data_IF_794816203183
#
_entry.id   IF_794816203183
#
_cell.length_a   1.000
_cell.length_b   1.000
_cell.length_c   1.000
_cell.angle_alpha   90.00
_cell.angle_beta   90.00
_cell.angle_gamma   90.00
#
_symmetry.space_group_name_H-M   'P 1'
#
loop_
_entity.id
_entity.type
_entity.pdbx_description
1 polymer ?
#
# COMPACT_ATOMS: atom_id res chain seq x y z
N UNK A 1 9.28 15.89 -13.28
CA UNK A 1 9.26 16.76 -14.19
C UNK A 1 10.82 17.10 -14.48
N UNK A 2 10.91 16.46 -15.45
CA UNK A 2 12.80 15.99 -16.38
C UNK A 2 13.33 17.83 -16.40
N UNK A 3 12.47 18.44 -16.45
CA UNK A 3 13.01 20.11 -16.12
C UNK A 3 14.04 20.46 -15.47
N UNK A 4 12.71 20.33 -14.19
CA UNK A 4 13.23 20.68 -12.69
C UNK A 4 14.72 19.94 -12.52
N UNK A 5 14.47 18.21 -13.06
CA UNK A 5 15.75 17.75 -12.56
C UNK A 5 17.20 17.94 -13.42
N UNK A 6 16.95 18.05 -14.55
CA UNK A 6 18.22 18.92 -15.35
C UNK A 6 18.44 20.08 -14.67
N UNK A 7 17.95 20.58 -14.26
CA UNK A 7 18.00 21.99 -13.83
C UNK A 7 18.80 22.14 -12.43
N UNK A 8 18.60 21.04 -11.82
CA UNK A 8 19.21 21.01 -10.63
C UNK A 8 20.40 19.69 -11.01
N UNK A 9 20.97 19.41 -11.96
CA UNK A 9 21.81 18.82 -12.35
C UNK A 9 21.76 17.34 -11.81
N UNK A 10 20.47 16.85 -11.83
CA UNK A 10 19.92 15.15 -11.17
C UNK A 10 20.42 14.34 -12.28
N UNK A 11 21.08 13.49 -12.54
CA UNK A 11 21.84 12.65 -13.36
C UNK A 11 20.75 11.46 -13.30
N UNK A 12 19.33 11.63 -13.59
CA UNK A 12 18.28 10.70 -13.28
C UNK A 12 16.84 11.45 -13.99
N UNK A 13 16.03 10.87 -14.66
CA UNK A 13 14.58 11.66 -15.04
C UNK A 13 13.37 10.43 -15.11
N UNK A 14 11.97 10.74 -15.17
CA UNK A 14 10.71 10.75 -14.83
C UNK A 14 11.30 8.81 -15.46
N UNK A 15 11.49 8.65 -16.22
CA UNK A 15 11.21 6.86 -16.81
C UNK A 15 12.18 6.05 -16.03
N UNK A 16 13.53 6.88 -15.63
CA UNK A 16 14.16 6.35 -14.82
C UNK A 16 13.66 5.77 -13.83
N UNK A 17 13.29 6.50 -13.25
CA UNK A 17 12.49 6.44 -11.53
C UNK A 17 10.99 5.41 -11.84
N UNK A 18 10.69 5.72 -12.72
CA UNK A 18 9.29 4.86 -13.19
C UNK A 18 9.87 3.33 -13.59
N UNK A 19 10.93 3.09 -14.22
CA UNK A 19 11.79 1.40 -14.23
C UNK A 19 12.43 1.41 -12.98
N UNK A 20 12.35 1.74 -12.29
CA UNK A 20 13.90 1.21 -11.09
C UNK A 20 12.54 0.94 -10.28
N UNK A 21 11.10 1.59 -9.83
CA UNK A 21 10.03 1.74 -9.25
C UNK A 21 9.18 0.62 -9.63
N UNK A 22 9.41 -0.16 -10.64
CA UNK A 22 8.77 -1.07 -11.41
C UNK A 22 9.70 -2.25 -11.02
N UNK A 23 10.64 -2.65 -11.52
CA UNK A 23 11.76 -3.66 -10.83
C UNK A 23 11.92 -3.75 -9.58
N UNK A 24 12.13 -3.08 -8.52
CA UNK A 24 11.82 -3.24 -6.94
C UNK A 24 10.80 -3.96 -6.75
N UNK A 25 9.66 -3.75 -7.55
CA UNK A 25 8.41 -3.79 -6.66
C UNK A 25 8.15 -5.59 -7.46
N UNK A 26 8.63 -5.73 -8.77
CA UNK A 26 8.17 -7.30 -9.43
C UNK A 26 9.10 -8.03 -8.71
N UNK A 27 9.93 -7.75 -7.89
CA UNK A 27 11.26 -8.33 -6.88
C UNK A 27 10.77 -8.73 -5.41
N UNK A 28 9.37 -8.02 -5.25
CA UNK A 28 9.18 -8.12 -3.67
C UNK A 28 9.34 -7.19 -3.01
N UNK A 29 10.12 -5.93 -2.95
CA UNK A 29 10.65 -4.55 -2.10
C UNK A 29 9.43 -3.91 -2.05
N UNK A 30 9.44 -3.18 -0.97
CA UNK A 30 8.74 -2.06 -0.39
C UNK A 30 10.11 -0.91 -1.20
N UNK A 31 9.36 0.15 -1.48
CA UNK A 31 9.26 1.02 -2.23
C UNK A 31 9.10 2.59 -1.39
N UNK A 32 10.07 3.26 -1.29
CA UNK A 32 9.81 4.48 -0.24
C UNK A 32 10.57 5.38 -0.76
N UNK A 33 9.57 6.33 -1.49
CA UNK A 33 10.10 7.96 -2.46
C UNK A 33 10.13 9.18 -1.40
N UNK A 34 11.79 9.50 -1.19
CA UNK A 34 11.59 11.06 -1.20
C UNK A 34 11.13 12.28 -2.08
N UNK A 35 10.07 13.09 -1.26
CA UNK A 35 9.60 13.77 -2.92
C UNK A 35 10.12 15.34 -1.99
N UNK A 36 10.75 16.16 -2.75
CA UNK A 36 11.45 17.76 -2.83
C UNK A 36 10.16 18.71 -2.75
N UNK A 37 8.87 19.16 -2.74
CA UNK A 37 8.89 19.90 -3.12
C UNK A 37 9.76 21.57 -2.57
N UNK A 38 9.23 22.42 -3.55
CA UNK A 38 9.94 23.84 -3.45
C UNK A 38 11.72 23.52 -4.12
N UNK A 39 12.40 22.94 -4.94
CA UNK A 39 13.14 22.94 -5.65
C UNK A 39 13.14 24.10 -6.26
N UNK A 40 14.52 24.23 -6.97
CA UNK A 40 14.66 25.58 -7.58
C UNK A 40 14.15 25.04 -9.04
N UNK A 41 13.68 26.36 -10.07
CA UNK A 41 12.75 25.83 -11.13
C UNK A 41 11.51 25.24 -10.96
N UNK A 42 10.80 24.83 -9.72
CA UNK A 42 9.88 24.86 -9.66
C UNK A 42 8.81 25.85 -9.03
N UNK A 43 7.60 25.56 -9.10
CA UNK A 43 6.54 26.74 -8.33
C UNK A 43 5.84 26.24 -7.11
N UNK A 44 5.17 27.04 -6.32
CA UNK A 44 4.18 26.03 -5.78
C UNK A 44 2.66 25.96 -6.44
N UNK A 45 2.49 26.08 -6.99
CA UNK A 45 1.50 25.83 -8.60
C UNK A 45 1.75 24.68 -8.87
N UNK A 46 3.05 24.64 -9.26
CA UNK A 46 3.76 22.84 -10.25
C UNK A 46 3.95 22.22 -9.30
N UNK A 47 4.02 22.15 -7.99
CA UNK A 47 4.19 20.91 -6.95
C UNK A 47 2.92 20.67 -6.57
N UNK A 48 2.07 21.18 -6.44
CA UNK A 48 0.25 21.27 -6.01
C UNK A 48 0.03 20.35 -7.11
N UNK A 49 0.35 20.84 -8.31
CA UNK A 49 -0.46 19.88 -9.49
C UNK A 49 0.42 18.42 -9.94
N UNK A 50 1.73 18.21 -9.16
CA UNK A 50 2.77 17.15 -9.25
C UNK A 50 1.89 16.26 -8.25
N UNK A 51 1.58 16.76 -7.29
CA UNK A 51 0.67 15.84 -6.15
C UNK A 51 -0.56 15.78 -6.79
N UNK A 52 -1.46 16.58 -7.62
CA UNK A 52 -2.73 16.07 -7.88
C UNK A 52 -2.59 15.53 -8.93
N UNK A 53 -1.82 15.31 -9.97
CA UNK A 53 -1.51 14.04 -10.92
C UNK A 53 -1.14 12.58 -9.80
N UNK A 54 0.08 12.44 -8.83
CA UNK A 54 -0.11 11.66 -8.31
C UNK A 54 -0.95 11.04 -7.67
N UNK A 55 -1.96 11.73 -7.32
CA UNK A 55 -3.11 11.07 -6.10
C UNK A 55 -4.42 10.93 -6.84
N UNK A 56 -4.53 10.80 -8.63
CA UNK A 56 -5.37 11.09 -9.16
C UNK A 56 -6.25 9.49 -9.40
N UNK A 57 -7.43 9.61 -9.88
CA UNK A 57 -8.06 8.17 -10.03
C UNK A 57 -9.11 8.55 -10.49
N UNK A 58 -9.27 7.96 -11.54
CA UNK A 58 -10.06 7.38 -13.03
C UNK A 58 -11.53 7.45 -12.53
N UNK A 59 -11.32 6.32 -11.27
CA UNK A 59 -12.68 6.03 -11.51
C UNK A 59 -12.35 4.27 -9.99
N UNK A 60 -13.71 4.37 -9.35
CA UNK A 60 -13.44 3.77 -7.81
C UNK A 60 -14.78 2.35 -8.41
N UNK A 61 -14.16 1.44 -8.76
CA UNK A 61 -15.40 0.54 -8.59
C UNK A 61 -15.39 -0.94 -7.39
N UNK A 62 -16.52 -0.97 -6.87
CA UNK A 62 -16.85 -1.89 -5.47
C UNK A 62 -17.09 -3.11 -6.09
N UNK A 63 -16.33 -4.50 -6.01
CA UNK A 63 -16.19 -5.10 -5.90
C UNK A 63 -17.03 -6.03 -4.88
N UNK A 64 -17.54 -5.63 -4.03
CA UNK A 64 -17.89 -6.21 -2.90
C UNK A 64 -18.47 -4.96 -1.48
N UNK A 65 -19.03 -5.13 -0.84
CA UNK A 65 -18.46 -4.03 0.99
C UNK A 65 -17.41 -3.76 1.01
N UNK A 66 -16.52 -5.02 0.91
CA UNK A 66 -15.07 -4.40 1.44
C UNK A 66 -13.95 -4.92 0.41
N UNK A 67 -14.66 -4.80 -0.32
CA UNK A 67 -12.99 -4.68 -1.98
C UNK A 67 -13.65 -3.57 -2.84
N UNK A 68 -12.78 -3.13 -3.03
CA UNK A 68 -12.57 -1.71 -4.01
C UNK A 68 -11.25 -1.99 -4.83
N UNK A 69 -11.68 -1.77 -6.36
CA UNK A 69 -10.50 -1.40 -7.38
C UNK A 69 -10.90 -0.22 -7.79
N UNK A 70 -9.28 0.53 -7.52
CA UNK A 70 -8.93 1.98 -7.82
C UNK A 70 -8.71 1.58 -9.63
N UNK A 71 -8.95 2.64 -10.39
CA UNK A 71 -8.40 2.72 -11.39
C UNK A 71 -7.99 3.95 -11.52
N UNK A 72 -6.70 4.52 -11.57
CA UNK A 72 -5.63 5.36 -11.09
C UNK A 72 -5.06 6.08 -12.63
N UNK A 73 -5.07 7.56 -12.49
CA UNK A 73 -4.21 7.61 -14.10
C UNK A 73 -2.85 7.38 -14.41
N UNK A 74 -2.49 7.72 -12.69
CA UNK A 74 -0.73 7.39 -13.33
C UNK A 74 -0.09 6.31 -12.21
N UNK A 75 -0.54 4.45 -12.64
CA UNK A 75 -0.58 3.54 -11.90
C UNK A 75 0.94 3.17 -11.80
N UNK A 76 1.93 3.77 -12.70
CA UNK A 76 3.80 3.44 -12.73
C UNK A 76 4.10 4.59 -11.81
N UNK A 77 3.59 5.47 -11.33
CA UNK A 77 4.07 6.39 -10.14
C UNK A 77 3.56 5.85 -8.40
N UNK A 78 3.47 4.70 -8.54
CA UNK A 78 2.87 4.26 -6.55
C UNK A 78 4.09 4.11 -6.31
N UNK A 79 4.57 4.77 -4.82
CA UNK A 79 4.94 3.72 -4.16
C UNK A 79 4.44 3.61 -2.75
N UNK A 80 4.98 2.74 -1.80
CA UNK A 80 4.54 2.20 -0.89
C UNK A 80 4.75 3.03 0.54
N UNK A 81 5.61 4.00 0.23
CA UNK A 81 5.99 5.10 1.25
C UNK A 81 6.50 6.57 1.23
N UNK A 82 6.16 6.98 1.24
CA UNK A 82 6.80 8.62 0.70
C UNK A 82 7.08 9.18 1.97
N UNK A 83 8.45 10.12 1.83
CA UNK A 83 8.93 11.59 2.82
C UNK A 83 8.76 12.28 1.73
N UNK A 84 8.34 13.64 2.25
CA UNK A 84 7.74 14.93 2.06
C UNK A 84 9.00 15.81 2.47
N UNK A 85 10.09 16.10 1.60
CA UNK A 85 11.62 17.26 2.10
C UNK A 85 11.42 18.22 1.52
N UNK A 86 10.51 19.52 2.03
CA UNK A 86 10.98 20.98 1.46
C UNK A 86 12.05 21.06 1.01
N UNK A 87 12.38 22.13 -0.12
CA UNK A 87 13.58 22.07 -0.27
C UNK A 87 14.14 23.45 0.92
N UNK A 88 15.76 22.87 1.25
CA UNK A 88 16.01 24.13 2.33
C UNK A 88 17.05 24.62 1.73
N UNK A 89 17.75 25.73 1.61
CA UNK A 89 19.14 26.39 1.67
C UNK A 89 19.96 26.20 2.42
N UNK A 90 20.80 25.78 2.68
CA UNK A 90 22.34 25.16 3.66
C UNK A 90 23.71 25.47 2.99
N UNK A 91 24.53 26.44 3.79
CA UNK A 91 25.51 26.12 3.58
C UNK A 91 26.33 25.09 2.50
N UNK A 92 27.61 25.74 1.96
CA UNK A 92 28.02 24.81 0.81
C UNK A 92 27.62 24.08 0.04
N UNK A 93 26.19 24.49 -0.56
CA UNK A 93 25.41 24.04 -1.44
C UNK A 93 25.88 25.25 -3.01
N UNK A 94 25.27 24.40 -4.16
CA UNK A 94 24.82 25.18 -5.10
C UNK A 94 23.72 26.23 -4.83
N UNK A 95 22.61 25.67 -4.36
CA UNK A 95 21.53 26.37 -4.19
C UNK A 95 21.74 27.15 -3.00
N UNK A 96 22.40 27.84 -2.28
CA UNK A 96 23.06 28.74 -1.68
C UNK A 96 23.08 30.05 -2.78
N UNK A 97 24.23 29.43 -3.43
CA UNK A 97 24.52 30.80 -4.44
C UNK A 97 23.30 30.56 -5.85
N UNK A 98 22.54 30.24 -5.64
CA UNK A 98 21.34 30.73 -6.85
C UNK A 98 20.24 31.40 -5.29
N UNK A 99 20.21 31.35 -4.10
CA UNK A 99 19.78 31.94 -3.38
C UNK A 99 20.20 33.12 -3.10
N UNK A 100 21.10 33.54 -3.02
CA UNK A 100 22.22 34.69 -3.22
C UNK A 100 21.97 35.53 -4.13
N UNK A 101 22.24 34.79 -4.86
CA UNK A 101 21.78 35.58 -6.45
C UNK A 101 20.85 36.41 -6.79
N UNK A 102 19.68 35.32 -6.11
CA UNK A 102 17.80 35.97 -6.59
C UNK A 102 17.07 35.27 -7.64
N UNK A 103 18.22 34.09 -7.89
CA UNK A 103 17.59 32.91 -9.30
C UNK A 103 16.38 31.90 -8.67
N UNK A 104 16.63 31.99 -7.09
CA UNK A 104 16.09 30.62 -6.56
C UNK A 104 15.59 31.55 -4.98
N UNK A 105 14.33 31.48 -5.30
CA UNK A 105 13.38 32.12 -3.48
C UNK A 105 12.32 31.28 -3.59
N UNK A 106 12.88 30.16 -2.30
CA UNK A 106 11.72 28.91 -1.78
C UNK A 106 10.32 29.49 -1.68
N UNK A 107 9.61 29.25 -2.31
CA UNK A 107 7.98 29.70 -1.61
C UNK A 107 7.59 28.86 -0.45
N UNK A 108 8.23 28.63 0.24
CA UNK A 108 7.98 27.85 1.28
C UNK A 108 8.56 28.66 2.66
N UNK A 109 9.54 29.86 2.19
CA UNK A 109 9.62 31.05 3.23
C UNK A 109 7.63 31.49 3.75
N UNK A 110 6.90 31.29 2.78
CA UNK A 110 6.01 31.99 2.73
C UNK A 110 5.26 30.20 3.90
N UNK A 111 4.80 30.13 5.27
CA UNK A 111 4.66 28.75 5.80
C UNK A 111 3.22 28.40 5.28
N UNK A 112 2.32 29.39 4.78
CA UNK A 112 1.35 28.34 4.51
C UNK A 112 1.21 28.01 3.70
N UNK A 113 1.64 28.55 2.49
CA UNK A 113 2.02 27.99 1.25
C UNK A 113 2.49 26.40 1.31
N UNK A 114 3.61 26.47 2.31
CA UNK A 114 4.01 24.87 2.09
C UNK A 114 3.04 24.26 3.44
N UNK A 115 2.14 24.74 3.84
CA UNK A 115 0.83 23.98 4.95
C UNK A 115 0.35 23.56 3.70
N UNK A 116 -0.35 24.47 2.93
CA UNK A 116 -1.20 24.02 1.82
C UNK A 116 -1.21 22.77 1.20
N UNK A 117 0.01 23.00 0.48
CA UNK A 117 0.85 21.64 0.04
C UNK A 117 0.12 20.06 0.64
N UNK A 118 1.11 20.56 1.86
CA UNK A 118 1.18 19.25 2.68
C UNK A 118 0.08 19.01 3.28
N UNK A 119 -1.61 19.58 3.35
CA UNK A 119 -2.81 19.38 3.77
C UNK A 119 -3.29 18.74 2.45
N UNK A 120 -3.22 19.21 1.38
CA UNK A 120 -3.73 18.45 0.18
C UNK A 120 -2.83 17.02 -0.08
N UNK A 121 -1.64 16.62 -0.10
CA UNK A 121 -1.16 15.51 0.12
C UNK A 121 -1.67 14.69 1.26
N UNK A 122 -2.23 15.10 2.51
CA UNK A 122 -2.40 14.43 3.52
C UNK A 122 -3.84 14.40 3.22
N UNK A 123 -4.57 14.79 2.77
CA UNK A 123 -6.14 14.34 2.25
C UNK A 123 -6.50 13.40 1.08
N UNK A 124 -5.75 13.75 0.30
CA UNK A 124 -5.23 13.38 -0.69
C UNK A 124 -4.88 11.55 -1.11
N UNK A 125 -4.10 11.20 -0.38
CA UNK A 125 -2.87 10.10 0.12
C UNK A 125 -3.96 8.96 -0.38
N UNK A 126 -3.30 7.91 -1.11
CA UNK A 126 -3.80 7.03 -1.03
C UNK A 126 -3.71 6.23 0.32
N UNK A 127 -5.28 5.27 0.76
CA UNK A 127 -5.03 4.40 2.01
C UNK A 127 -3.80 3.58 2.03
N UNK A 128 -3.37 3.31 1.09
CA UNK A 128 -1.77 2.19 1.12
C UNK A 128 -0.77 2.89 1.05
N UNK A 129 -0.73 4.03 1.06
CA UNK A 129 0.87 4.73 1.04
C UNK A 129 0.73 5.36 2.95
N UNK A 130 2.21 4.90 3.27
CA UNK A 130 2.62 5.53 4.40
C UNK A 130 3.56 6.83 3.87
N UNK A 131 2.77 7.89 4.89
CA UNK A 131 3.49 9.14 4.73
C UNK A 131 4.79 9.19 6.35
N UNK A 132 5.50 8.76 6.01
CA UNK A 132 6.73 8.52 7.30
C UNK A 132 7.16 10.31 7.22
N UNK A 133 7.59 10.94 6.59
CA UNK A 133 7.91 12.23 7.19
C UNK A 133 7.15 13.25 6.64
N UNK A 134 7.39 14.63 6.85
CA UNK A 134 6.81 15.90 5.88
C UNK A 134 7.74 17.19 6.14
N UNK A 135 8.79 16.42 7.22
CA UNK A 135 10.01 17.62 7.07
C UNK A 135 11.33 17.48 6.88
N UNK A 136 12.27 17.21 7.07
CA UNK A 136 13.61 16.71 7.08
C UNK A 136 14.35 17.42 8.87
N UNK A 137 15.03 16.58 9.09
CA UNK A 137 15.63 17.17 10.56
C UNK A 137 16.46 17.96 10.41
N UNK A 138 16.51 19.25 9.58
CA UNK A 138 17.62 19.85 9.95
C UNK A 138 17.65 21.21 11.25
N UNK A 139 18.95 21.31 11.62
CA UNK A 139 18.52 22.80 13.06
C UNK A 139 18.34 23.64 11.97
N UNK A 140 17.09 24.89 12.66
CA UNK A 140 16.71 25.61 12.20
C UNK A 140 18.27 26.47 11.98
N UNK A 141 19.53 27.03 12.85
CA UNK A 141 20.25 27.60 12.40
C UNK A 141 21.00 27.11 11.34
N UNK A 142 21.16 26.33 11.08
CA UNK A 142 21.89 25.76 9.41
C UNK A 142 20.93 26.17 8.36
N UNK A 143 19.70 26.30 8.60
CA UNK A 143 18.59 26.81 6.89
C UNK A 143 18.84 28.65 6.86
N UNK A 144 19.08 28.55 5.92
CA UNK A 144 19.50 30.25 5.87
C UNK A 144 17.73 30.99 4.53
N UNK A 145 17.41 29.53 4.22
CA UNK A 145 16.23 29.85 3.28
C UNK A 145 15.48 28.38 3.36
N UNK A 146 13.87 29.05 3.01
CA UNK A 146 13.48 27.74 3.03
C UNK A 146 12.52 27.67 4.30
N UNK A 147 11.76 27.05 4.75
CA UNK A 147 10.76 27.07 6.12
C UNK A 147 11.95 26.27 7.43
N UNK A 148 11.65 26.80 8.59
CA UNK A 148 12.40 26.95 9.74
C UNK A 148 11.50 25.93 11.05
N UNK A 149 10.51 25.84 10.31
CA UNK A 149 9.58 25.35 11.57
C UNK A 149 10.10 23.63 11.90
N UNK A 150 10.49 23.51 12.98
CA UNK A 150 10.86 22.27 13.60
C UNK A 150 9.15 21.32 13.32
N UNK A 151 8.40 22.49 13.75
CA UNK A 151 7.10 21.76 14.71
C UNK A 151 5.93 21.27 13.39
N UNK A 152 5.90 21.73 12.21
CA UNK A 152 5.34 21.81 10.85
C UNK A 152 4.11 20.75 11.26
N UNK A 153 4.51 19.39 11.38
CA UNK A 153 3.47 18.50 11.48
C UNK A 153 2.65 18.56 12.38
N UNK A 154 3.02 18.54 13.87
CA UNK A 154 2.02 19.54 14.76
C UNK A 154 1.28 20.36 13.95
N UNK A 155 1.50 21.29 13.47
CA UNK A 155 0.73 22.54 13.10
C UNK A 155 -0.45 22.26 11.65
N UNK A 156 0.30 21.30 10.74
CA UNK A 156 -0.38 20.80 9.76
C UNK A 156 -1.29 20.19 10.06
N UNK A 157 -1.02 19.26 11.41
CA UNK A 157 -2.16 18.30 11.98
C UNK A 157 -3.37 19.14 12.73
N UNK A 158 -2.90 20.34 13.37
CA UNK A 158 -3.48 21.16 14.42
C UNK A 158 -4.87 22.06 13.28
N UNK A 159 -4.22 22.51 12.26
CA UNK A 159 -5.41 23.20 11.36
C UNK A 159 -5.96 21.93 10.42
N UNK A 160 -5.75 20.93 9.94
CA UNK A 160 -6.71 19.66 9.55
C UNK A 160 -7.34 19.85 10.79
N UNK A 161 -7.36 19.55 12.19
CA UNK A 161 -7.69 18.81 12.58
C UNK A 161 -9.18 19.91 12.95
N UNK A 162 -8.46 21.34 13.42
CA UNK A 162 -9.80 22.36 13.17
C UNK A 162 -10.57 22.68 12.32
N UNK A 163 -9.99 22.00 10.92
CA UNK A 163 -11.40 22.17 9.68
C UNK A 163 -12.22 20.91 9.15
N UNK A 164 -11.76 19.57 10.33
CA UNK A 164 -12.62 18.84 9.97
C UNK A 164 -12.10 17.65 9.16
N UNK A 165 -10.81 17.92 8.56
CA UNK A 165 -10.01 17.30 7.65
C UNK A 165 -9.56 16.36 8.30
N UNK A 166 -9.29 15.14 7.53
CA UNK A 166 -8.82 14.21 7.84
C UNK A 166 -7.38 12.80 7.17
N UNK A 167 -6.12 12.82 7.23
CA UNK A 167 -5.49 12.42 6.77
C UNK A 167 -5.93 10.95 6.11
N UNK A 168 -5.68 9.95 5.29
CA UNK A 168 -5.92 8.34 4.78
C UNK A 168 -4.89 8.09 4.77
N UNK A 169 -3.35 8.35 5.17
CA UNK A 169 -1.79 7.25 5.37
C UNK A 169 -2.15 6.62 6.10
N UNK A 170 -1.23 5.56 6.18
CA UNK A 170 -1.28 4.55 7.13
C UNK A 170 -1.09 5.01 8.26
N UNK A 171 -0.02 5.71 8.78
CA UNK A 171 0.67 6.15 9.89
C UNK A 171 -0.24 7.13 10.68
N UNK A 172 -1.28 7.56 9.87
CA UNK A 172 -2.49 8.72 10.60
C UNK A 172 -3.57 7.46 11.05
N UNK A 173 -3.42 6.47 10.89
CA UNK A 173 -4.72 5.24 10.69
C UNK A 173 -4.09 4.12 11.73
N UNK A 174 -2.82 4.19 12.07
CA UNK A 174 -2.22 3.08 13.18
C UNK A 174 -3.00 3.31 14.24
N UNK A 175 -3.43 2.09 14.85
CA UNK A 175 -4.43 1.96 15.88
C UNK A 175 -3.58 2.95 17.54
N UNK A 176 -2.02 2.68 17.92
CA UNK A 176 -1.41 3.30 18.33
C UNK A 176 -2.13 2.48 20.00
N UNK A 177 -2.48 3.59 20.73
CA UNK A 177 -2.79 3.49 22.08
C UNK A 177 -4.26 3.40 22.42
N UNK A 178 -4.85 3.57 20.91
CA UNK A 178 -6.34 3.08 21.17
C UNK A 178 -7.03 1.83 21.74
N UNK A 179 -7.96 2.31 22.31
CA UNK A 179 -8.83 0.75 22.88
C UNK A 179 -9.86 1.02 21.88
N UNK A 180 -9.85 -0.75 20.95
CA UNK A 180 -10.65 -0.26 19.77
C UNK A 180 -11.28 -1.86 19.76
N UNK A 181 -12.77 -2.64 20.22
CA UNK A 181 -12.90 -3.99 20.00
C UNK A 181 -12.83 -4.56 18.83
N UNK A 182 -11.98 -5.74 18.09
CA UNK A 182 -11.53 -6.28 17.64
C UNK A 182 -12.42 -7.22 16.91
N UNK A 183 -13.72 -7.74 17.29
CA UNK A 183 -14.35 -8.47 16.90
C UNK A 183 -15.38 -7.53 16.13
N UNK A 184 -15.23 -5.76 16.23
CA UNK A 184 -15.93 -5.20 15.58
C UNK A 184 -15.41 -4.78 14.13
N UNK A 185 -13.91 -5.70 14.30
CA UNK A 185 -13.15 -5.20 12.83
C UNK A 185 -13.08 -5.99 11.65
N UNK A 186 -13.22 -5.81 10.14
CA UNK A 186 -12.81 -6.20 8.93
C UNK A 186 -11.96 -6.34 8.72
N UNK A 187 -11.74 -7.34 7.29
CA UNK A 187 -10.72 -7.01 6.32
C UNK A 187 -11.37 -6.12 5.91
N UNK A 188 -10.29 -5.46 4.52
CA UNK A 188 -10.87 -4.73 3.42
C UNK A 188 -9.85 -4.81 2.46
N UNK A 189 -9.74 -4.89 1.27
CA UNK A 189 -8.75 -5.29 0.40
C UNK A 189 -9.68 -3.95 -0.72
N UNK A 190 -8.07 -2.72 -0.86
CA UNK A 190 -7.85 -2.22 -1.94
C UNK A 190 -6.97 -2.18 -2.60
N UNK A 191 -7.34 -2.28 -4.20
CA UNK A 191 -7.01 -3.14 -5.06
C UNK A 191 -6.34 -2.07 -6.04
N UNK A 192 -5.46 -1.98 -7.09
CA UNK A 192 -5.24 -1.27 -7.81
C UNK A 192 -3.61 -1.61 -9.17
N UNK A 193 -3.60 -1.12 -10.07
CA UNK A 193 -2.23 -1.61 -10.79
C UNK A 193 -1.55 -0.58 -10.66
N UNK A 194 0.02 -1.07 -10.65
CA UNK A 194 0.87 -0.56 -10.21
C UNK A 194 2.39 -1.14 -10.94
N UNK A 195 2.76 -0.77 -12.23
CA UNK A 195 4.03 -1.25 -12.95
C UNK A 195 3.84 -2.28 -13.51
N UNK A 196 3.03 -2.60 -14.31
CA UNK A 196 2.88 -4.05 -15.04
C UNK A 196 2.76 -5.17 -14.01
N UNK A 197 1.49 -5.11 -12.70
CA UNK A 197 0.87 -5.41 -11.89
C UNK A 197 0.03 -5.03 -10.96
N UNK A 198 -0.31 -5.91 -10.34
CA UNK A 198 -1.94 -5.82 -9.64
C UNK A 198 -1.61 -5.44 -8.45
N UNK A 199 -1.75 -4.55 -7.37
CA UNK A 199 -1.36 -4.17 -5.98
C UNK A 199 -2.74 -4.68 -5.22
N UNK A 200 -2.46 -5.64 -4.05
CA UNK A 200 -3.69 -6.01 -3.30
C UNK A 200 -2.94 -4.85 -1.73
N UNK A 201 -4.14 -4.02 -1.08
CA UNK A 201 -3.78 -3.57 0.44
C UNK A 201 -4.59 -4.21 0.70
N UNK A 202 -4.65 -5.51 1.57
CA UNK A 202 -4.99 -6.35 2.41
C UNK A 202 -5.28 -5.68 4.08
N UNK A 203 -6.26 -5.06 4.33
CA UNK A 203 -6.03 -4.53 5.43
C UNK A 203 -7.32 -4.65 6.59
N UNK A 204 -6.58 -4.93 7.87
CA UNK A 204 -7.86 -5.12 9.00
C UNK A 204 -7.63 -3.80 9.93
N UNK A 205 -9.40 -3.59 9.82
CA UNK A 205 -9.15 -2.01 10.28
C UNK A 205 -10.82 -2.18 11.08
N UNK A 206 -11.12 -1.13 11.90
CA UNK A 206 -12.93 -0.41 11.58
C UNK A 206 -13.29 -0.51 10.69
N UNK A 207 -14.83 -0.69 10.39
CA UNK A 207 -15.98 -0.18 10.17
C UNK A 207 -15.47 1.43 9.12
N UNK A 208 -15.24 2.18 9.87
CA UNK A 208 -15.06 3.69 9.55
C UNK A 208 -13.83 3.61 8.56
N UNK A 209 -13.17 2.50 8.89
CA UNK A 209 -11.67 2.60 8.21
C UNK A 209 -10.25 3.43 9.11
N UNK A 210 -11.05 3.99 10.15
CA UNK A 210 -10.36 5.34 11.17
C UNK A 210 -8.78 4.14 11.85
N UNK A 211 -8.94 3.32 11.97
CA UNK A 211 -8.16 2.66 13.17
C UNK A 211 -7.47 1.36 12.09
N UNK A 212 -6.43 1.31 11.82
CA UNK A 212 -6.03 0.65 10.72
C UNK A 212 -4.93 -0.64 12.37
N UNK A 213 -5.37 -1.78 12.18
CA UNK A 213 -4.81 -2.89 13.18
C UNK A 213 -3.72 -3.75 12.65
N UNK A 214 -3.88 -4.00 11.35
CA UNK A 214 -3.09 -4.51 10.39
C UNK A 214 -3.25 -4.60 8.76
N UNK A 215 -2.09 -4.55 7.87
CA UNK A 215 -2.32 -5.10 6.52
C UNK A 215 -0.95 -5.81 5.89
N UNK A 216 -1.40 -5.90 4.95
CA UNK A 216 -0.55 -7.18 3.87
C UNK A 216 -0.66 -6.47 2.78
N UNK A 217 0.52 -6.60 1.85
CA UNK A 217 0.94 -6.14 0.85
C UNK A 217 1.16 -7.02 -0.47
N UNK A 218 0.28 -7.78 -1.45
CA UNK A 218 -0.16 -9.05 -2.44
C UNK A 218 0.14 -7.83 -3.31
N UNK A 219 1.36 -8.81 -4.56
CA UNK A 219 1.81 -8.26 -5.50
C UNK A 219 1.44 -9.53 -6.65
N UNK A 220 0.78 -9.43 -7.49
CA UNK A 220 0.60 -10.27 -9.03
C UNK A 220 1.23 -9.39 -9.71
N UNK A 221 2.47 -9.93 -10.12
CA UNK A 221 3.16 -9.64 -12.01
C UNK A 221 2.27 -9.95 -12.77
N UNK A 222 1.93 -9.18 -13.77
CA UNK A 222 1.48 -9.02 -14.96
C UNK A 222 2.52 -10.36 -16.29
N UNK A 223 3.83 -10.13 -15.72
CA UNK A 223 4.90 -10.47 -16.59
C UNK A 223 6.31 -10.89 -15.92
N UNK A 224 7.27 -11.45 -15.87
CA UNK A 224 8.36 -12.14 -15.41
C UNK A 224 9.34 -11.05 -15.95
N UNK A 225 9.44 -9.90 -16.64
CA UNK A 225 10.50 -10.05 -17.27
C UNK A 225 11.89 -9.12 -16.80
N UNK A 226 11.04 -8.58 -15.19
CA UNK A 226 12.28 -7.65 -14.72
C UNK A 226 12.59 -9.39 -13.35
N UNK A 227 12.02 -10.35 -12.78
CA UNK A 227 12.40 -11.09 -11.82
C UNK A 227 13.52 -11.84 -11.86
N UNK A 228 14.10 -11.29 -10.68
CA UNK A 228 15.58 -11.85 -11.23
C UNK A 228 16.31 -13.19 -11.16
N UNK A 229 15.58 -13.96 -10.17
CA UNK A 229 15.06 -15.04 -9.59
C UNK A 229 14.25 -15.93 -10.69
N UNK A 230 14.57 -17.12 -11.87
CA UNK A 230 14.35 -17.97 -12.06
C UNK A 230 12.96 -18.37 -11.61
N UNK A 231 13.39 -18.89 -10.38
CA UNK A 231 12.41 -19.62 -9.18
C UNK A 231 11.72 -19.33 -8.46
N UNK A 232 11.23 -17.84 -8.78
CA UNK A 232 10.42 -16.56 -8.59
C UNK A 232 9.33 -16.30 -9.55
N UNK A 233 9.81 -16.45 -10.97
CA UNK A 233 8.89 -16.37 -12.03
C UNK A 233 7.33 -17.38 -11.40
N UNK A 234 6.29 -16.21 -12.56
CA UNK A 234 5.05 -16.74 -11.81
C UNK A 234 4.62 -16.92 -10.68
N UNK A 235 5.26 -16.20 -9.30
CA UNK A 235 4.71 -15.83 -7.68
C UNK A 235 4.06 -14.83 -8.08
N UNK A 236 3.11 -14.88 -6.87
CA UNK A 236 2.79 -13.20 -6.42
C UNK A 236 3.30 -13.01 -5.09
N UNK A 237 3.93 -12.04 -4.87
CA UNK A 237 4.76 -11.47 -4.03
C UNK A 237 3.98 -11.14 -2.85
N UNK A 238 3.97 -11.29 -1.18
CA UNK A 238 3.80 -10.48 -0.31
C UNK A 238 5.03 -9.62 0.20
N UNK A 239 4.68 -8.23 -0.28
CA UNK A 239 6.17 -7.53 -0.12
C UNK A 239 5.60 -6.71 1.43
N UNK A 240 4.89 -6.61 2.15
CA UNK A 240 4.90 -6.56 3.63
C UNK A 240 3.86 -6.95 3.80
N UNK A 241 4.24 -7.40 5.50
CA UNK A 241 3.21 -8.26 6.30
C UNK A 241 3.53 -7.31 7.59
N UNK A 242 2.32 -6.79 8.34
CA UNK A 242 2.32 -5.51 9.55
C UNK A 242 1.59 -5.62 10.31
N UNK A 243 1.36 -5.93 11.56
CA UNK A 243 0.19 -5.92 12.56
C UNK A 243 0.87 -4.69 13.64
N UNK A 244 -0.31 -3.90 13.69
CA UNK A 244 -0.03 -3.23 14.54
C UNK A 244 -0.35 -3.47 16.43
N UNK A 245 0.17 -2.58 17.49
CA UNK A 245 -0.20 -3.26 18.92
C UNK A 245 1.04 -3.28 19.69
N UNK A 246 0.68 -3.27 20.81
CA UNK A 246 1.89 -3.27 22.19
C UNK A 246 2.53 -4.94 21.96
N UNK A 247 4.04 -4.74 22.09
CA UNK A 247 5.17 -5.72 22.02
C UNK A 247 4.75 -6.73 23.23
N UNK A 248 3.89 -7.71 23.31
CA UNK A 248 3.79 -8.62 24.55
C UNK A 248 5.04 -9.48 24.90
N UNK A 249 5.38 -8.88 25.36
CA UNK A 249 6.62 -10.28 26.15
C UNK A 249 6.46 -11.95 26.06
N UNK A 250 7.23 -12.49 25.63
CA UNK A 250 7.01 -13.97 25.29
C UNK A 250 6.28 -15.18 26.42
N UNK A 251 6.82 -14.44 27.64
CA UNK A 251 6.79 -15.13 29.03
C UNK A 251 5.49 -14.93 29.66
N UNK A 252 4.56 -13.84 29.33
CA UNK A 252 3.49 -13.91 30.39
C UNK A 252 1.55 -13.86 29.59
N UNK A 253 1.04 -14.56 30.69
CA UNK A 253 -0.13 -14.66 30.31
C UNK A 253 -0.75 -13.46 30.37
N UNK A 254 -0.81 -12.59 29.44
CA UNK A 254 -1.38 -10.81 29.07
C UNK A 254 -3.07 -11.20 29.45
N UNK A 255 -3.29 -10.51 30.49
CA UNK A 255 -5.04 -10.54 30.74
C UNK A 255 -5.94 -9.27 29.51
N UNK A 256 -4.46 -8.44 28.80
CA UNK A 256 -4.91 -7.66 28.09
C UNK A 256 -4.99 -7.74 27.12
N UNK A 257 -6.13 -7.03 26.33
CA UNK A 257 -6.79 -6.93 24.82
C UNK A 257 -5.22 -6.81 23.75
N UNK A 258 -4.51 -7.43 23.99
CA UNK A 258 -2.65 -7.06 22.96
C UNK A 258 -3.40 -7.50 21.39
N UNK A 259 -3.54 -6.90 20.47
CA UNK A 259 -4.13 -6.72 19.18
C UNK A 259 -2.66 -7.64 17.65
N UNK A 260 -1.33 -7.90 18.57
CA UNK A 260 -0.31 -8.82 17.94
C UNK A 260 -0.56 -10.24 17.96
N UNK A 261 -1.41 -10.89 18.99
CA UNK A 261 -1.61 -12.14 19.60
C UNK A 261 -3.12 -12.49 18.80
N UNK A 262 -3.97 -11.93 18.82
CA UNK A 262 -5.00 -12.38 18.23
C UNK A 262 -5.30 -12.79 16.56
N UNK A 263 -4.54 -13.23 16.11
CA UNK A 263 -4.59 -14.05 14.82
C UNK A 263 -4.42 -13.44 13.43
N UNK A 264 -4.38 -11.69 13.45
CA UNK A 264 -4.90 -11.07 12.23
C UNK A 264 -3.59 -11.31 11.44
N UNK A 265 -2.40 -11.44 11.29
CA UNK A 265 -1.21 -11.76 10.75
C UNK A 265 -1.54 -12.87 9.93
N UNK A 266 -2.71 -14.03 10.57
CA UNK A 266 -2.99 -15.73 9.57
C UNK A 266 -3.95 -14.71 8.86
N UNK A 267 -4.72 -14.21 9.39
CA UNK A 267 -6.31 -13.66 8.58
C UNK A 267 -5.82 -12.98 7.68
N UNK A 268 -4.85 -11.93 7.29
CA UNK A 268 -4.09 -11.44 6.30
C UNK A 268 -3.40 -12.45 5.48
N UNK A 269 -2.94 -13.09 5.83
CA UNK A 269 -1.79 -14.07 5.08
C UNK A 269 -2.74 -15.45 4.50
N UNK A 270 -4.41 -15.95 4.93
CA UNK A 270 -5.23 -16.60 4.47
C UNK A 270 -5.84 -15.54 3.53
N UNK A 271 -5.84 -14.65 3.29
CA UNK A 271 -6.68 -13.61 2.64
C UNK A 271 -5.68 -13.76 1.61
N UNK A 272 -4.88 -13.39 1.40
CA UNK A 272 -3.36 -12.85 0.30
C UNK A 272 -3.50 -14.43 -0.34
N UNK A 273 -3.33 -15.70 -0.05
CA UNK A 273 -3.53 -17.03 -0.30
C UNK A 273 -4.83 -17.09 -0.92
N UNK A 274 -5.89 -16.92 -0.35
CA UNK A 274 -7.43 -16.66 -1.36
C UNK A 274 -7.84 -15.63 -2.85
N UNK A 275 -7.10 -14.92 -2.46
CA UNK A 275 -6.52 -13.95 -3.79
C UNK A 275 -5.63 -14.65 -4.73
N UNK A 276 -4.60 -15.06 -4.57
CA UNK A 276 -3.96 -15.99 -5.28
C UNK A 276 -4.42 -17.29 -5.99
N UNK A 277 -4.84 -18.13 -5.05
CA UNK A 277 -6.30 -19.18 -5.24
C UNK A 277 -6.96 -19.07 -6.90
N UNK A 278 -7.58 -17.79 -6.59
CA UNK A 278 -9.18 -17.13 -7.40
C UNK A 278 -8.22 -16.51 -8.75
N UNK A 279 -7.36 -16.23 -9.06
CA UNK A 279 -6.30 -15.90 -10.03
C UNK A 279 -5.52 -16.39 -10.47
N UNK A 280 -5.44 -18.02 -10.36
CA UNK A 280 -4.87 -19.33 -10.56
C UNK A 280 -3.39 -19.25 -10.29
N UNK A 281 -2.53 -18.50 -9.60
CA UNK A 281 -1.72 -18.25 -8.64
C UNK A 281 -1.04 -19.52 -7.76
N UNK A 282 -0.13 -20.60 -8.21
CA UNK A 282 0.43 -21.05 -7.94
C UNK A 282 1.18 -21.27 -6.42
N UNK A 283 2.14 -20.36 -6.83
CA UNK A 283 3.50 -20.16 -5.36
C UNK A 283 3.31 -18.58 -5.23
N UNK A 284 3.91 -18.63 -3.85
CA UNK A 284 3.51 -17.22 -3.33
C UNK A 284 4.88 -17.03 -2.67
N UNK A 285 5.76 -15.98 -2.93
CA UNK A 285 7.00 -15.59 -2.20
C UNK A 285 6.82 -14.25 -1.64
N UNK A 286 7.49 -14.54 0.02
CA UNK A 286 7.56 -13.51 0.94
C UNK A 286 8.90 -13.27 1.15
N UNK A 287 9.43 -11.59 0.59
CA UNK A 287 10.48 -11.32 1.17
C UNK A 287 10.05 -10.85 2.92
N UNK A 288 11.00 -11.84 3.36
CA UNK A 288 10.99 -11.77 4.88
C UNK A 288 12.50 -11.59 5.58
N UNK A 289 12.32 -10.78 7.02
CA UNK A 289 13.51 -10.70 7.68
C UNK A 289 13.33 -11.70 8.11
N UNK A 290 15.18 -12.10 8.64
CA UNK A 290 15.42 -13.41 9.27
C UNK A 290 14.82 -13.95 10.56
N UNK A 291 14.42 -12.76 11.45
CA UNK A 291 14.15 -12.91 12.87
C UNK A 291 11.97 -13.53 12.51
N UNK A 292 11.70 -13.32 11.66
CA UNK A 292 10.12 -14.04 11.28
C UNK A 292 10.05 -15.11 10.45
N UNK A 293 11.21 -15.57 10.19
CA UNK A 293 11.39 -16.95 9.15
C UNK A 293 10.49 -17.97 10.09
N UNK A 294 10.74 -18.01 11.14
CA UNK A 294 9.99 -19.17 11.84
C UNK A 294 8.16 -18.92 12.05
N UNK A 295 7.64 -17.69 12.12
CA UNK A 295 6.57 -17.44 11.85
C UNK A 295 5.94 -18.44 10.68
N UNK A 296 6.81 -18.05 9.35
CA UNK A 296 6.05 -18.27 8.33
C UNK A 296 6.52 -19.81 8.08
N UNK A 297 7.42 -20.57 8.72
CA UNK A 297 7.29 -22.15 8.57
C UNK A 297 6.22 -22.78 9.46
N UNK A 298 5.77 -22.18 10.76
CA UNK A 298 4.41 -22.68 11.00
C UNK A 298 3.06 -22.10 10.23
N UNK A 299 3.16 -21.72 9.21
CA UNK A 299 2.42 -21.05 7.80
C UNK A 299 2.24 -22.40 6.93
N UNK A 300 3.55 -22.98 6.64
CA UNK A 300 3.81 -23.79 5.72
C UNK A 300 4.63 -23.18 4.73
N UNK A 301 5.08 -22.21 4.75
CA UNK A 301 6.23 -21.66 3.64
C UNK A 301 7.70 -22.22 4.29
N UNK A 302 8.66 -22.62 3.47
CA UNK A 302 9.81 -22.82 3.37
C UNK A 302 10.70 -21.66 2.64
N UNK A 303 11.96 -21.74 3.10
CA UNK A 303 13.27 -20.69 2.80
C UNK A 303 13.86 -21.40 1.30
N UNK A 304 13.60 -20.38 0.37
CA UNK A 304 14.60 -20.71 -1.17
C UNK A 304 14.74 -18.96 -1.35
N UNK A 305 15.87 -19.20 -1.99
CA UNK A 305 16.63 -17.99 -2.54
C UNK A 305 16.55 -16.34 -1.42
N UNK A 306 16.60 -16.46 -0.11
CA UNK A 306 15.92 -15.74 0.71
C UNK A 306 14.67 -15.35 0.72
N UNK A 307 13.66 -16.09 0.02
CA UNK A 307 12.25 -15.92 0.22
C UNK A 307 11.54 -16.98 0.90
N UNK A 308 11.07 -16.59 1.38
CA UNK A 308 9.73 -17.76 2.29
C UNK A 308 8.46 -18.38 0.98
N UNK A 309 8.66 -19.15 0.62
CA UNK A 309 7.70 -19.83 -0.51
C UNK A 309 6.85 -20.79 0.31
N UNK A 310 5.18 -20.71 -0.40
CA UNK A 310 4.62 -21.46 -0.29
C UNK A 310 3.69 -22.23 -1.51
N UNK A 311 3.73 -23.63 -1.67
CA UNK A 311 2.32 -23.53 -2.70
C UNK A 311 1.18 -23.37 -2.36
N UNK A 312 0.63 -23.14 -3.35
CA UNK A 312 -1.11 -22.86 -3.13
C UNK A 312 -1.61 -23.90 -3.95
N UNK A 313 -2.51 -24.62 -3.31
CA UNK A 313 -3.34 -25.75 -3.72
C UNK A 313 -4.31 -25.07 -4.77
N UNK A 314 -3.87 -24.86 -5.93
CA UNK A 314 -4.95 -24.71 -7.13
C UNK A 314 -5.97 -25.52 -6.90
N UNK A 315 -7.41 -25.60 -7.65
CA UNK A 315 -8.48 -26.24 -7.88
C UNK A 315 -8.04 -26.40 -9.53
N UNK A 316 -7.74 -28.20 -9.30
CA UNK A 316 -7.80 -28.55 -11.26
C UNK A 316 -8.99 -27.85 -11.97
N UNK A 317 -8.87 -27.41 -12.55
CA UNK A 317 -10.34 -26.81 -13.46
C UNK A 317 -11.24 -28.20 -13.82
N UNK A 318 -10.32 -29.78 -14.10
CA UNK A 318 -11.03 -30.95 -14.59
C UNK A 318 -12.14 -31.31 -12.98
N UNK A 319 -11.51 -30.85 -12.15
CA UNK A 319 -12.30 -31.45 -11.13
C UNK A 319 -13.23 -30.42 -11.22
N UNK A 320 -13.69 -29.43 -10.97
CA UNK A 320 -14.41 -27.92 -11.12
C UNK A 320 -15.51 -28.70 -11.95
N UNK A 321 -15.00 -29.00 -13.38
CA UNK A 321 -15.88 -29.15 -14.64
C UNK A 321 -16.79 -30.50 -14.05
N UNK A 322 -15.71 -31.64 -13.50
CA UNK A 322 -16.82 -32.44 -13.16
C UNK A 322 -17.58 -32.86 -11.88
N UNK A 323 -17.32 -32.11 -10.93
CA UNK A 323 -18.24 -31.68 -9.76
C UNK A 323 -19.83 -30.75 -10.60
N UNK A 324 -19.18 -29.80 -11.32
CA UNK A 324 -20.42 -28.97 -11.94
C UNK A 324 -20.92 -29.66 -13.00
N UNK A 325 -20.68 -30.64 -13.57
CA UNK A 325 -21.70 -31.97 -14.47
C UNK A 325 -22.27 -32.77 -13.28
N UNK A 326 -21.63 -32.99 -12.65
CA UNK A 326 -22.35 -34.36 -11.55
C UNK A 326 -23.47 -33.35 -10.75
N UNK A 327 -23.08 -32.69 -10.68
CA UNK A 327 -24.21 -31.74 -9.90
C UNK A 327 -25.35 -31.28 -10.77
N UNK A 328 -24.95 -31.07 -11.97
CA UNK A 328 -26.32 -30.51 -12.99
C UNK A 328 -27.17 -31.71 -13.37
N UNK A 329 -26.60 -33.37 -13.25
CA UNK A 329 -27.00 -34.34 -13.76
C UNK A 329 -27.84 -34.86 -12.15
N UNK A 330 -27.41 -34.45 -11.46
CA UNK A 330 -28.15 -34.78 -10.57
C UNK A 330 -29.30 -34.04 -10.33
N UNK A 331 -29.16 -32.42 -10.57
CA UNK A 331 -30.59 -31.47 -10.07
C UNK A 331 -31.28 -31.68 -11.67
N UNK A 332 -30.82 -32.61 -12.83
CA UNK A 332 -31.92 -33.33 -13.58
C UNK A 332 -32.56 -34.43 -13.40
N UNK A 333 -32.00 -35.34 -12.27
CA UNK A 333 -32.46 -37.00 -12.24
C UNK A 333 -33.78 -36.48 -11.31
N UNK A 334 -33.13 -35.40 -10.01
CA UNK A 334 -34.42 -35.18 -9.14
C UNK A 334 -36.06 -34.24 -9.88
N UNK A 335 -35.17 -33.68 -11.04
CA UNK A 335 -36.54 -33.17 -11.71
C UNK A 335 -37.04 -34.56 -12.46
N UNK A 336 -36.86 -35.11 -13.15
CA UNK A 336 -36.87 -36.02 -13.71
C UNK A 336 -37.79 -37.08 -12.77
N UNK A 337 -37.24 -37.13 -11.38
CA UNK A 337 -38.24 -37.52 -10.60
C UNK A 337 -39.62 -37.29 -9.89
N UNK A 338 -39.44 -35.80 -9.76
CA UNK A 338 -40.42 -34.99 -9.33
C UNK A 338 -41.72 -34.97 -10.26
N UNK A 339 -41.60 -35.02 -11.73
CA UNK A 339 -42.08 -35.19 -12.74
C UNK A 339 -42.85 -36.18 -12.69
N UNK A 340 -42.13 -37.74 -12.66
CA UNK A 340 -43.22 -38.71 -12.26
C UNK A 340 -43.62 -38.84 -11.01
N UNK A 341 -43.02 -38.23 -10.25
CA UNK A 341 -43.94 -38.50 -8.65
C UNK A 341 -45.22 -37.83 -9.11
N UNK A 342 -45.41 -36.45 -9.53
CA UNK A 342 -46.89 -35.54 -9.49
C UNK A 342 -47.58 -36.13 -10.48
N UNK A 343 -46.66 -36.68 -11.53
CA UNK A 343 -47.61 -37.87 -12.34
C UNK A 343 -48.48 -39.12 -12.21
N UNK A 344 -47.32 -39.46 -10.85
CA UNK A 344 -48.00 -40.67 -10.13
C UNK A 344 -49.21 -40.69 -9.56
N UNK A 345 -49.49 -39.13 -8.88
CA UNK A 345 -50.57 -38.85 -8.04
C UNK A 345 -51.57 -38.03 -8.62
N UNK A 346 -51.20 -38.07 -9.97
CA UNK A 346 -52.59 -36.87 -10.33
C UNK A 346 -53.36 -37.74 -10.99
N UNK A 347 -53.27 -39.04 -11.42
CA UNK A 347 -54.30 -40.30 -11.79
C UNK A 347 -54.43 -41.01 -10.75
N UNK A 348 -54.99 -40.99 -9.55
CA UNK A 348 -55.46 -41.76 -8.43
C UNK A 348 -56.40 -40.14 -8.07
#
# INVERSE_FOLDING_TARGET
DDRILDFIERDSNLDDTIQSNGRLKQNGYKVDWHLMPDLPGSSFEEDLEMFRKLFSIQQKIKITKNHTNYVLDYPDLQADQLKIYPCSVVEFTKIKGWYESGIFKPYSENEDKLIEVIIYIKQNIFPWIRLNRIIRDIPNINILGGNKNVNLRQKVLKQMKDNNQECKCIRCREIKDHKYDLDDCEIFIDQYNSYNGIEYFINYSSPCRKYLLGFLRLRINNSNENVIYDDLKDHAFIRELHVYGLLVKHDGVSKDNNVQHKGIGSKLLKEAEKICFKNNIENIAIISGVGVREYYRKKGYHLKNNYMIKKIKTIDYKYQCDLFETSVKILIIFTILSIFYDSYYVNY
#
